data_IF_986491056046
#
_entry.id   IF_986491056046
#
_cell.length_a   1.000
_cell.length_b   1.000
_cell.length_c   1.000
_cell.angle_alpha   90.00
_cell.angle_beta   90.00
_cell.angle_gamma   90.00
#
_symmetry.space_group_name_H-M   'P 1'
#
loop_
_entity.id
_entity.type
_entity.pdbx_description
1 polymer ?
#
# COMPACT_ATOMS: atom_id res chain seq x y z
N UNK A 1 -6.54 -8.05 14.85
CA UNK A 1 -5.18 -8.47 14.64
C UNK A 1 -4.94 -7.51 13.20
N UNK A 2 -3.89 -6.81 13.47
CA UNK A 2 -3.99 -5.62 12.19
C UNK A 2 -2.92 -6.03 11.03
N UNK A 3 -3.42 -5.30 9.58
CA UNK A 3 -3.01 -6.08 8.68
C UNK A 3 -2.91 -4.85 7.89
N UNK A 4 -1.51 -3.95 7.24
CA UNK A 4 -1.09 -3.27 6.46
C UNK A 4 -0.19 -4.04 5.28
N UNK A 5 -0.31 -3.88 4.08
CA UNK A 5 1.25 -3.56 3.55
C UNK A 5 0.58 -2.95 1.77
N UNK A 6 0.99 -1.94 1.76
CA UNK A 6 0.46 -1.59 0.69
C UNK A 6 1.49 -0.54 -0.62
N UNK A 7 1.92 -0.78 -1.42
CA UNK A 7 2.99 -0.69 -2.10
C UNK A 7 3.07 0.23 -3.52
N UNK A 8 3.76 1.81 -3.51
CA UNK A 8 4.31 2.06 -4.84
C UNK A 8 5.37 1.49 -5.18
N UNK A 9 5.27 1.49 -6.65
CA UNK A 9 6.31 1.60 -7.30
C UNK A 9 6.33 2.19 -8.33
N UNK A 10 7.45 2.97 -8.55
CA UNK A 10 7.86 3.84 -9.99
C UNK A 10 8.32 3.60 -10.70
N UNK A 11 7.35 3.38 -11.65
CA UNK A 11 7.91 2.83 -13.14
C UNK A 11 8.85 3.10 -14.01
N UNK A 12 10.21 2.64 -14.19
CA UNK A 12 11.04 2.77 -15.14
C UNK A 12 10.59 2.30 -16.68
N UNK A 13 10.04 2.08 -17.16
CA UNK A 13 9.82 1.32 -18.35
C UNK A 13 7.86 1.28 -18.52
N UNK A 14 7.24 2.12 -19.20
CA UNK A 14 5.98 2.55 -19.81
C UNK A 14 4.56 1.19 -20.31
N UNK A 15 4.67 0.59 -19.25
CA UNK A 15 3.50 -0.56 -19.83
C UNK A 15 3.24 -1.23 -18.88
N UNK A 16 3.77 -1.65 -17.45
CA UNK A 16 3.39 -3.34 -17.18
C UNK A 16 4.05 -2.72 -15.38
N UNK A 17 3.26 -2.89 -14.16
CA UNK A 17 3.29 -2.77 -12.79
C UNK A 17 3.58 -4.36 -12.66
N UNK A 18 4.69 -4.85 -11.81
CA UNK A 18 4.40 -6.52 -11.18
C UNK A 18 3.51 -6.96 -11.16
N UNK A 19 3.31 -8.34 -10.79
CA UNK A 19 2.06 -8.85 -10.45
C UNK A 19 1.40 -8.87 -9.40
N UNK A 20 0.40 -8.47 -8.97
CA UNK A 20 -0.57 -7.97 -8.03
C UNK A 20 -0.35 -6.55 -7.69
N UNK A 21 0.12 -5.45 -9.03
CA UNK A 21 -0.60 -4.64 -8.71
C UNK A 21 -0.91 -3.80 -9.69
N UNK A 22 -1.63 -3.01 -9.59
CA UNK A 22 -2.60 -1.78 -10.56
C UNK A 22 -1.91 -1.06 -10.97
N UNK A 23 -1.40 -0.27 -12.26
CA UNK A 23 -1.24 0.45 -12.91
C UNK A 23 -2.43 1.91 -12.70
N UNK A 24 -2.16 2.66 -11.56
CA UNK A 24 -2.97 3.67 -11.39
C UNK A 24 -2.18 4.94 -12.53
N UNK A 25 -3.55 6.61 -12.16
CA UNK A 25 -2.79 7.11 -13.09
C UNK A 25 -1.67 7.97 -12.29
N UNK A 26 -1.26 8.10 -13.37
CA UNK A 26 0.31 8.97 -13.02
C UNK A 26 1.37 8.33 -12.86
N UNK A 27 1.13 7.18 -13.64
CA UNK A 27 2.38 6.11 -13.66
C UNK A 27 2.49 5.16 -12.46
N UNK A 28 2.39 5.20 -11.43
CA UNK A 28 2.62 4.48 -9.95
C UNK A 28 1.75 3.16 -10.43
N UNK A 29 2.23 2.25 -9.64
CA UNK A 29 2.05 1.02 -9.40
C UNK A 29 1.44 0.85 -7.92
N UNK A 30 0.40 0.30 -7.83
CA UNK A 30 -0.09 0.11 -6.44
C UNK A 30 -0.70 -0.66 -6.21
N UNK A 31 -0.41 -1.78 -5.34
CA UNK A 31 -1.01 -2.94 -4.85
C UNK A 31 -0.96 -3.31 -3.41
N UNK A 32 -1.33 -4.40 -2.90
CA UNK A 32 -0.96 -4.78 -1.36
C UNK A 32 -0.47 -6.34 -1.28
N UNK A 33 0.56 -6.36 -1.18
CA UNK A 33 1.70 -7.08 -1.00
C UNK A 33 1.48 -8.38 0.40
N UNK A 34 1.07 -7.85 1.11
CA UNK A 34 0.79 -8.59 2.43
C UNK A 34 0.26 -8.16 3.60
N UNK A 35 0.31 -9.20 4.81
CA UNK A 35 -0.60 -8.81 5.91
C UNK A 35 0.39 -8.73 6.63
N UNK A 36 0.32 -7.19 7.77
CA UNK A 36 0.93 -7.36 9.08
C UNK A 36 0.44 -7.73 10.29
N UNK A 37 0.53 -8.54 10.76
CA UNK A 37 0.06 -9.02 12.43
C UNK A 37 0.95 -7.82 12.80
N UNK A 38 0.63 -6.66 13.40
CA UNK A 38 1.14 -6.13 14.76
C UNK A 38 0.68 -4.91 15.36
N UNK A 39 1.16 -4.51 16.29
CA UNK A 39 0.53 -3.10 17.18
C UNK A 39 0.55 -2.09 16.14
N UNK A 40 -0.90 -1.37 16.67
CA UNK A 40 -0.76 0.34 15.99
C UNK A 40 0.40 1.07 16.17
N UNK A 41 1.42 0.67 17.65
CA UNK A 41 2.41 1.49 17.92
C UNK A 41 3.77 1.15 17.15
N UNK A 42 3.47 0.12 16.64
CA UNK A 42 4.30 -0.86 15.79
C UNK A 42 4.33 -0.67 14.19
N UNK A 43 3.03 -0.75 13.71
CA UNK A 43 2.76 -0.37 12.18
C UNK A 43 2.97 -0.06 11.37
N UNK A 44 3.53 1.87 11.82
CA UNK A 44 3.85 2.41 10.59
C UNK A 44 5.94 1.98 10.69
N UNK A 45 5.98 1.75 11.44
CA UNK A 45 7.72 1.75 11.55
C UNK A 45 7.92 0.01 10.61
N UNK A 46 6.85 -0.97 10.67
CA UNK A 46 7.51 -2.17 10.48
C UNK A 46 6.54 -1.95 8.74
N UNK A 47 5.34 -1.31 8.44
CA UNK A 47 5.24 -0.52 6.80
C UNK A 47 6.39 -0.14 6.46
N UNK A 48 6.96 0.62 6.38
CA UNK A 48 8.58 1.60 6.15
C UNK A 48 9.07 0.48 6.12
N UNK A 49 10.10 -0.19 6.99
CA UNK A 49 10.72 -1.46 6.87
C UNK A 49 10.34 -2.25 5.78
N UNK A 50 9.21 -2.69 5.61
CA UNK A 50 9.06 -4.02 4.57
C UNK A 50 9.00 -3.20 3.31
N UNK A 51 8.25 -1.83 3.23
CA UNK A 51 8.17 -1.31 1.60
C UNK A 51 9.82 -1.01 1.28
N UNK A 52 10.58 -0.61 2.58
CA UNK A 52 11.92 -0.53 2.23
C UNK A 52 13.08 -1.82 1.35
N UNK A 53 12.49 -2.77 2.02
CA UNK A 53 12.82 -4.20 1.91
C UNK A 53 12.57 -4.80 0.31
N UNK A 54 11.77 -4.32 -0.33
CA UNK A 54 10.97 -4.56 -1.42
C UNK A 54 11.02 -3.58 -2.51
N UNK A 55 11.95 -1.77 -2.08
CA UNK A 55 12.10 -0.70 -3.13
C UNK A 55 11.09 -0.67 -3.71
N UNK A 56 9.90 -0.24 -2.62
CA UNK A 56 8.65 0.11 -2.60
C UNK A 56 8.61 1.47 -1.48
N UNK A 57 7.29 2.25 -1.42
CA UNK A 57 7.21 3.19 -0.72
C UNK A 57 6.02 2.84 0.24
N UNK A 58 5.50 3.02 1.55
CA UNK A 58 4.10 3.41 1.97
C UNK A 58 3.23 3.99 1.25
N UNK A 59 2.24 4.12 0.94
CA UNK A 59 1.10 4.60 0.78
C UNK A 59 0.97 5.78 1.22
N UNK A 60 1.34 6.66 0.48
CA UNK A 60 0.74 8.05 0.95
C UNK A 60 -0.50 8.66 0.08
N UNK A 61 -1.34 9.15 0.71
CA UNK A 61 -2.80 9.96 0.10
C UNK A 61 -2.41 11.47 -0.20
N UNK A 62 -2.20 11.85 -1.39
CA UNK A 62 -2.16 13.48 -1.57
C UNK A 62 -3.52 14.49 -2.12
N UNK A 63 -4.61 13.15 -3.03
CA UNK A 63 -5.67 13.69 -3.12
C UNK A 63 -6.82 12.58 -2.81
N UNK A 64 -7.92 12.82 -3.72
CA UNK A 64 -9.32 12.36 -3.44
C UNK A 64 -9.55 10.40 -4.38
N UNK A 65 -8.48 10.74 -5.16
CA UNK A 65 -8.32 9.51 -6.10
C UNK A 65 -7.57 8.63 -5.54
N UNK A 66 -6.68 9.07 -5.07
CA UNK A 66 -5.89 7.74 -4.17
C UNK A 66 -6.76 7.54 -3.18
N UNK A 67 -7.67 8.21 -2.30
CA UNK A 67 -8.38 8.17 -1.15
C UNK A 67 -9.53 6.78 -1.40
N UNK A 68 -10.02 7.14 -2.61
CA UNK A 68 -11.07 6.54 -3.46
C UNK A 68 -10.64 5.12 -3.97
N UNK A 69 -9.65 5.21 -4.61
CA UNK A 69 -8.74 3.91 -4.70
C UNK A 69 -8.29 2.73 -3.63
N UNK A 70 -8.04 3.28 -2.77
CA UNK A 70 -7.92 2.54 -1.20
C UNK A 70 -8.97 2.35 -0.72
N UNK A 71 -9.84 2.85 -0.41
CA UNK A 71 -11.38 2.97 0.09
C UNK A 71 -12.37 1.29 -0.18
N UNK A 72 -11.90 1.45 -1.61
CA UNK A 72 -12.22 -0.23 -1.96
C UNK A 72 -11.78 -1.16 -2.04
N UNK A 73 -10.78 -1.22 -1.54
CA UNK A 73 -9.39 -1.71 -0.99
C UNK A 73 -9.21 -2.96 0.05
N UNK A 74 -9.54 -1.42 1.12
CA UNK A 74 -9.04 -1.73 2.65
C UNK A 74 -10.23 -2.49 3.16
N UNK A 75 -9.66 -3.85 3.99
CA UNK A 75 -10.46 -4.49 4.35
C UNK A 75 -11.93 -4.25 5.14
N UNK A 76 -12.90 -5.35 5.32
CA UNK A 76 -14.89 -5.01 5.69
C UNK A 76 -14.02 -4.73 7.42
N UNK A 77 -14.07 -3.41 8.02
CA UNK A 77 -14.06 -3.07 9.42
C UNK A 77 -13.94 -4.02 10.38
N UNK A 78 -14.26 -5.29 10.43
CA UNK A 78 -14.63 -6.33 11.75
C UNK A 78 -13.43 -6.56 12.89
N UNK A 79 -11.99 -6.35 12.35
CA UNK A 79 -11.19 -6.32 13.15
C UNK A 79 -9.77 -5.82 12.67
N UNK A 80 -9.48 -5.23 11.14
CA UNK A 80 -8.34 -4.87 10.28
C UNK A 80 -8.19 -3.60 10.16
N UNK A 81 -7.20 -2.99 10.33
CA UNK A 81 -7.17 -1.50 9.73
C UNK A 81 -6.12 -1.29 8.35
N UNK A 82 -6.43 -0.49 7.50
CA UNK A 82 -4.98 -0.38 6.50
C UNK A 82 -4.60 1.07 6.84
N UNK A 83 -2.85 0.86 7.68
CA UNK A 83 -2.21 1.84 7.79
C UNK A 83 -2.02 2.62 6.58
N UNK A 84 -1.80 3.74 6.69
CA UNK A 84 -1.26 4.61 5.20
C UNK A 84 0.24 5.80 6.01
N UNK A 85 1.04 5.40 5.32
CA UNK A 85 2.91 6.36 5.42
C UNK A 85 2.33 7.56 5.22
#
# INVERSE_FOLDING_TARGET
>A
AFFAALHLVRSDSFSSCPNGFDLVRDGECRGRVTNLLTTFGQAISQVIDMCGSIQAQPVTIHNEEHQAYWKVRAPDSNSNYLILG
#
